data_IF_061963982743
#
_entry.id   IF_061963982743
#
_cell.length_a   1.000
_cell.length_b   1.000
_cell.length_c   1.000
_cell.angle_alpha   90.00
_cell.angle_beta   90.00
_cell.angle_gamma   90.00
#
_symmetry.space_group_name_H-M   'P 1'
#
loop_
_entity.id
_entity.type
_entity.pdbx_description
1 polymer ?
#
# COMPACT_ATOMS: atom_id res chain seq x y z
N UNK A 1 7.84 -36.10 24.01
CA UNK A 1 7.66 -34.28 23.26
C UNK A 1 8.01 -34.76 21.59
N UNK A 2 7.25 -35.02 20.76
CA UNK A 2 7.74 -34.85 19.45
C UNK A 2 8.14 -33.53 18.57
N UNK A 3 9.72 -33.87 18.35
CA UNK A 3 10.29 -32.49 17.50
C UNK A 3 9.20 -32.21 15.67
N UNK A 4 8.78 -31.31 15.89
CA UNK A 4 7.87 -30.83 14.98
C UNK A 4 9.29 -30.74 13.56
N UNK A 5 9.31 -31.48 12.39
CA UNK A 5 10.34 -31.20 11.74
C UNK A 5 10.90 -29.54 11.53
N UNK A 6 11.88 -28.85 12.18
CA UNK A 6 12.10 -27.55 12.05
C UNK A 6 12.09 -26.94 10.48
N UNK A 7 12.30 -27.79 9.58
CA UNK A 7 12.59 -26.83 8.14
C UNK A 7 10.75 -26.50 7.90
N UNK A 8 10.04 -26.57 8.86
CA UNK A 8 8.71 -26.05 8.41
C UNK A 8 8.36 -24.65 9.01
N UNK A 9 8.60 -24.27 9.83
CA UNK A 9 8.44 -23.26 11.06
C UNK A 9 8.91 -21.98 10.39
N UNK A 10 10.82 -22.17 10.04
CA UNK A 10 11.35 -20.99 9.08
C UNK A 10 10.66 -20.64 7.86
N UNK A 11 10.23 -21.84 6.90
CA UNK A 11 9.52 -21.93 5.63
C UNK A 11 8.23 -20.88 6.09
N UNK A 12 7.67 -21.13 6.62
CA UNK A 12 6.33 -20.53 6.74
C UNK A 12 6.51 -18.96 7.24
N UNK A 13 7.77 -18.76 8.24
CA UNK A 13 7.81 -17.42 8.60
C UNK A 13 8.51 -16.67 7.48
N UNK A 14 9.73 -17.59 6.44
CA UNK A 14 9.96 -16.39 5.47
C UNK A 14 8.46 -16.48 4.58
N UNK A 15 7.38 -17.07 4.17
CA UNK A 15 6.18 -16.97 3.44
C UNK A 15 5.22 -15.60 4.33
N UNK A 16 5.59 -15.83 5.49
CA UNK A 16 4.98 -14.83 6.22
C UNK A 16 5.33 -13.10 5.66
N UNK A 17 6.71 -13.28 5.95
CA UNK A 17 7.64 -11.93 5.87
C UNK A 17 7.29 -11.52 3.93
N UNK A 18 7.42 -12.34 3.15
CA UNK A 18 7.67 -12.04 2.13
C UNK A 18 5.87 -11.23 1.73
N UNK A 19 5.10 -11.82 2.38
CA UNK A 19 3.36 -11.97 2.42
C UNK A 19 3.33 -10.58 2.81
N UNK A 20 3.86 -10.14 4.24
CA UNK A 20 3.82 -9.06 4.99
C UNK A 20 4.43 -7.83 4.14
N UNK A 21 5.73 -7.78 3.38
CA UNK A 21 6.28 -7.15 2.55
C UNK A 21 5.47 -6.48 1.17
N UNK A 22 4.72 -7.45 0.85
CA UNK A 22 3.75 -6.91 -0.19
C UNK A 22 2.63 -6.49 0.29
N UNK A 23 1.59 -6.69 1.42
CA UNK A 23 0.90 -6.66 2.04
C UNK A 23 1.25 -4.58 2.61
N UNK A 24 2.58 -4.53 2.91
CA UNK A 24 2.35 -2.99 3.18
C UNK A 24 2.73 -2.48 2.34
N UNK A 25 3.69 -2.76 1.50
CA UNK A 25 4.36 -1.98 0.10
C UNK A 25 2.52 -1.34 -0.51
N UNK A 26 1.80 -2.22 -0.78
CA UNK A 26 0.43 -2.30 -1.13
C UNK A 26 -0.45 -0.97 -0.19
N UNK A 27 -0.49 -0.88 0.82
CA UNK A 27 -1.02 -0.19 1.84
C UNK A 27 -0.35 1.45 1.92
N UNK A 28 1.31 1.53 1.56
CA UNK A 28 1.55 2.72 1.64
C UNK A 28 1.49 3.27 0.35
N UNK A 29 1.74 2.50 -1.04
CA UNK A 29 1.47 3.36 -2.05
C UNK A 29 -0.46 3.48 -2.11
N UNK A 30 -1.07 2.64 -1.65
CA UNK A 30 -2.51 3.55 -1.43
C UNK A 30 -2.73 4.78 -0.81
N UNK A 31 -1.83 4.71 0.51
CA UNK A 31 -2.25 5.80 0.98
C UNK A 31 -1.48 7.67 0.46
N UNK A 32 -0.27 7.08 0.04
CA UNK A 32 0.54 8.09 -0.76
C UNK A 32 -0.60 8.46 -1.99
N UNK A 33 -0.88 7.82 -2.91
CA UNK A 33 -2.02 7.95 -4.07
C UNK A 33 -3.16 8.77 -3.42
N UNK A 34 -3.44 8.82 -2.10
CA UNK A 34 -4.91 9.75 -1.67
C UNK A 34 -4.48 10.65 -1.06
N UNK A 35 -3.34 10.63 -0.38
CA UNK A 35 -2.64 12.14 -0.05
C UNK A 35 -2.61 13.01 -0.95
N UNK A 36 -1.79 12.79 -2.13
CA UNK A 36 -1.29 13.07 -3.74
C UNK A 36 -2.87 13.77 -3.93
N UNK A 37 -3.29 12.78 -4.02
CA UNK A 37 -4.77 13.39 -4.85
C UNK A 37 -5.58 14.07 -4.24
N UNK A 38 -6.28 14.13 -2.93
CA UNK A 38 -6.40 15.51 -1.97
C UNK A 38 -5.48 16.87 -1.97
N UNK A 39 -4.07 16.87 -1.96
CA UNK A 39 -3.57 17.65 -2.15
C UNK A 39 -3.70 18.51 -3.37
N UNK A 40 -3.54 17.56 -3.75
CA UNK A 40 -3.78 18.07 -5.68
C UNK A 40 -5.10 18.82 -6.02
N UNK A 41 -6.13 18.21 -5.44
CA UNK A 41 -7.53 18.68 -5.24
C UNK A 41 -7.83 20.05 -4.82
N UNK A 42 -7.50 19.65 -3.27
CA UNK A 42 -7.03 20.99 -2.66
C UNK A 42 -6.75 22.45 -2.98
N UNK A 43 -5.60 22.31 -3.66
CA UNK A 43 -4.48 23.09 -4.55
C UNK A 43 -5.42 23.78 -5.78
N UNK A 44 -5.93 23.06 -6.42
CA UNK A 44 -6.90 23.44 -7.84
C UNK A 44 -8.02 23.93 -6.93
N UNK A 45 -8.96 23.85 -5.84
CA UNK A 45 -10.16 24.23 -5.92
C UNK A 45 -9.62 25.45 -5.18
N UNK A 46 -8.20 25.74 -4.18
CA UNK A 46 -7.97 26.83 -3.32
C UNK A 46 -7.63 27.79 -4.64
N UNK A 47 -6.64 27.34 -5.42
CA UNK A 47 -6.28 28.32 -6.90
C UNK A 47 -7.52 28.84 -7.46
N UNK A 48 -9.05 27.80 -8.13
CA UNK A 48 -10.11 29.03 -8.86
C UNK A 48 -10.42 29.83 -7.29
N UNK A 49 -10.55 29.18 -6.31
CA UNK A 49 -11.10 30.15 -5.19
C UNK A 49 -10.43 31.43 -5.74
N UNK A 50 -9.13 31.59 -5.33
CA UNK A 50 -8.82 32.63 -5.50
C UNK A 50 -8.64 33.16 -6.89
N UNK A 51 -8.76 32.65 -7.89
CA UNK A 51 -9.03 33.30 -9.38
C UNK A 51 -10.89 33.80 -9.35
N UNK A 52 -11.73 33.48 -8.58
CA UNK A 52 -13.04 33.52 -8.68
C UNK A 52 -12.90 35.12 -7.44
N UNK A 53 -12.46 35.19 -6.40
CA UNK A 53 -11.94 36.57 -5.53
C UNK A 53 -11.20 37.58 -6.70
N UNK A 54 -10.82 37.41 -7.47
CA UNK A 54 -10.13 38.63 -8.31
C UNK A 54 -11.14 38.86 -9.62
N UNK A 55 -11.79 38.11 -9.94
CA UNK A 55 -13.15 38.07 -10.91
C UNK A 55 -13.56 39.49 -10.61
N UNK A 56 -14.01 40.09 -9.36
CA UNK A 56 -14.41 41.28 -8.92
C UNK A 56 -15.68 41.49 -9.06
N UNK A 57 -16.68 41.58 -10.29
CA UNK A 57 -18.03 41.25 -10.48
C UNK A 57 -18.90 39.98 -9.72
N UNK A 58 -20.09 40.81 -9.23
CA UNK A 58 -20.72 39.80 -8.79
C UNK A 58 -21.53 39.82 -9.66
N UNK A 59 -21.23 38.89 -10.43
CA UNK A 59 -21.94 38.25 -11.88
C UNK A 59 -22.30 36.57 -11.74
N UNK A 60 -23.65 36.29 -12.07
CA UNK A 60 -24.47 35.28 -12.11
C UNK A 60 -23.10 34.28 -13.01
N UNK A 61 -22.19 33.35 -11.92
CA UNK A 61 -21.76 32.21 -12.52
C UNK A 61 -23.09 30.86 -12.85
N UNK A 62 -22.54 29.99 -13.72
CA UNK A 62 -22.94 28.78 -13.61
C UNK A 62 -21.73 27.98 -13.47
N UNK A 63 -21.83 27.34 -12.06
CA UNK A 63 -21.07 26.29 -12.39
C UNK A 63 -21.90 24.92 -12.43
N UNK A 64 -21.53 23.46 -13.32
CA UNK A 64 -22.17 22.25 -13.06
C UNK A 64 -23.56 22.37 -13.18
N UNK A 65 -24.07 23.16 -13.58
CA UNK A 65 -25.59 23.79 -13.81
C UNK A 65 -26.08 24.23 -12.90
N UNK A 66 -25.29 24.56 -11.58
CA UNK A 66 -26.10 25.74 -10.53
C UNK A 66 -25.67 26.94 -11.04
N UNK A 67 -26.63 27.73 -11.12
CA UNK A 67 -26.53 29.39 -11.08
C UNK A 67 -26.44 29.91 -9.64
N UNK A 68 -25.28 30.97 -9.37
CA UNK A 68 -25.16 31.63 -8.15
C UNK A 68 -24.05 32.52 -8.27
N UNK A 69 -24.03 33.53 -7.36
CA UNK A 69 -23.10 34.55 -7.22
C UNK A 69 -21.42 34.08 -6.95
N UNK A 70 -20.88 35.17 -7.68
CA UNK A 70 -19.09 34.85 -7.75
C UNK A 70 -18.92 34.62 -6.16
N UNK A 71 -19.13 35.39 -5.53
CA UNK A 71 -19.06 35.71 -3.90
C UNK A 71 -19.91 34.19 -3.43
N UNK A 72 -21.05 33.81 -3.61
CA UNK A 72 -21.87 32.36 -3.37
C UNK A 72 -20.67 31.32 -3.64
N UNK A 73 -20.27 31.23 -4.57
CA UNK A 73 -19.38 30.10 -5.22
C UNK A 73 -18.03 30.23 -4.38
N UNK A 74 -17.58 31.70 -3.85
CA UNK A 74 -16.43 31.71 -3.34
C UNK A 74 -16.26 31.00 -2.18
N UNK A 75 -17.36 31.49 -1.43
CA UNK A 75 -17.63 30.82 0.21
C UNK A 75 -17.69 29.45 0.20
N UNK A 76 -18.72 29.08 -0.57
CA UNK A 76 -18.55 27.61 -0.76
C UNK A 76 -17.47 27.15 -1.49
N UNK A 77 -16.42 27.15 -2.51
CA UNK A 77 -14.66 27.00 -2.53
C UNK A 77 -13.94 27.25 -0.83
N UNK A 78 -14.44 28.34 -0.20
CA UNK A 78 -13.45 28.46 0.78
C UNK A 78 -13.66 27.33 2.10
N UNK A 79 -15.38 26.91 1.95
CA UNK A 79 -15.80 25.84 3.17
C UNK A 79 -15.15 24.73 2.63
N UNK A 80 -15.33 24.10 1.25
CA UNK A 80 -15.08 22.96 1.18
C UNK A 80 -13.16 22.81 0.94
N UNK A 81 -12.40 23.68 0.92
CA UNK A 81 -10.87 23.86 1.13
C UNK A 81 -10.78 23.79 2.60
N UNK A 82 -11.93 24.30 3.65
CA UNK A 82 -11.51 24.43 4.77
C UNK A 82 -11.73 23.52 4.80
N UNK A 83 -12.70 22.19 4.74
CA UNK A 83 -13.01 21.24 5.56
C UNK A 83 -12.57 20.24 5.17
N UNK A 84 -11.55 20.09 3.80
CA UNK A 84 -10.87 19.19 2.97
C UNK A 84 -9.17 19.41 4.01
N UNK A 85 -8.74 20.74 3.92
CA UNK A 85 -7.49 20.24 5.28
C UNK A 85 -7.75 20.22 6.33
N UNK A 86 -9.04 20.02 7.10
CA UNK A 86 -9.45 19.75 8.60
C UNK A 86 -8.87 18.06 8.28
N UNK A 87 -9.84 17.84 7.10
CA UNK A 87 -9.76 15.94 7.20
C UNK A 87 -8.50 15.94 6.93
N UNK A 88 -7.74 16.16 6.07
CA UNK A 88 -6.00 15.66 6.06
C UNK A 88 -5.56 15.71 7.28
N UNK A 89 -5.51 16.55 8.08
CA UNK A 89 -5.03 16.72 9.00
C UNK A 89 -5.74 15.92 9.97
N UNK A 90 -6.61 15.75 10.27
CA UNK A 90 -7.03 14.58 11.28
C UNK A 90 -6.82 13.20 10.70
N UNK A 91 -6.27 12.71 9.25
CA UNK A 91 -6.49 11.61 8.81
C UNK A 91 -4.85 11.30 8.64
N UNK A 92 -3.96 12.11 8.62
CA UNK A 92 -2.78 11.54 8.97
C UNK A 92 -2.13 10.88 7.56
N UNK A 93 -2.69 10.92 6.28
CA UNK A 93 -2.30 9.69 5.19
C UNK A 93 -0.88 9.95 4.81
N UNK A 94 -0.34 10.45 5.01
CA UNK A 94 0.88 10.89 4.78
C UNK A 94 1.75 10.20 5.88
N UNK A 95 1.59 10.53 7.20
CA UNK A 95 2.29 9.93 8.03
C UNK A 95 2.05 8.32 8.30
N UNK A 96 -0.01 7.67 8.04
CA UNK A 96 -0.03 6.40 7.70
C UNK A 96 1.18 5.61 6.96
N UNK A 97 1.16 6.37 5.64
CA UNK A 97 2.10 6.11 4.78
C UNK A 97 3.82 5.96 5.11
N UNK A 98 4.32 6.67 5.61
CA UNK A 98 5.70 6.69 6.05
C UNK A 98 5.59 5.59 7.42
N UNK A 99 4.65 5.05 8.05
CA UNK A 99 4.28 4.29 8.73
C UNK A 99 4.76 2.65 8.15
N UNK A 100 3.95 2.50 7.40
CA UNK A 100 3.83 1.08 6.38
C UNK A 100 5.43 1.38 5.01
N UNK A 101 6.03 2.44 5.33
CA UNK A 101 7.22 2.51 4.19
C UNK A 101 8.20 2.12 5.03
N UNK A 102 8.24 2.38 6.40
CA UNK A 102 8.99 1.61 7.68
C UNK A 102 9.13 0.22 7.85
N UNK A 103 7.44 0.06 7.71
CA UNK A 103 7.81 -1.53 8.16
C UNK A 103 8.10 -2.32 6.92
N UNK A 104 7.96 -1.88 5.79
CA UNK A 104 8.45 -2.48 4.53
C UNK A 104 10.16 -2.19 4.37
N UNK A 105 10.11 -1.76 4.72
CA UNK A 105 12.08 -1.49 4.91
C UNK A 105 11.99 -2.60 6.15
N UNK A 106 12.13 -2.82 7.27
CA UNK A 106 12.31 -3.88 8.25
C UNK A 106 11.92 -4.99 8.20
N UNK A 107 10.84 -5.11 7.14
CA UNK A 107 10.48 -6.71 6.59
C UNK A 107 11.39 -7.04 5.67
N UNK A 108 11.42 -6.00 4.13
CA UNK A 108 12.97 -6.78 3.06
C UNK A 108 14.39 -6.49 4.40
N UNK A 109 14.70 -6.37 4.94
CA UNK A 109 15.59 -6.54 5.86
C UNK A 109 15.89 -8.07 6.57
N UNK A 110 14.78 -8.35 7.24
CA UNK A 110 14.51 -9.57 7.50
C UNK A 110 13.83 -10.28 6.60
N UNK A 111 13.46 -10.26 5.42
CA UNK A 111 13.91 -11.20 4.21
C UNK A 111 14.80 -11.46 3.53
N UNK A 112 15.55 -10.50 3.57
CA UNK A 112 17.50 -11.06 3.49
C UNK A 112 17.77 -12.16 4.39
N UNK A 113 18.03 -11.32 5.58
CA UNK A 113 18.31 -12.62 6.48
C UNK A 113 17.37 -13.96 6.07
N UNK A 114 16.86 -14.34 5.93
CA UNK A 114 15.88 -15.09 5.91
C UNK A 114 16.90 -16.18 4.58
N UNK A 115 17.18 -15.27 3.57
CA UNK A 115 17.61 -15.67 2.51
C UNK A 115 18.96 -16.24 2.61
N UNK A 116 19.99 -15.21 3.24
CA UNK A 116 21.10 -15.61 3.60
C UNK A 116 20.90 -16.79 4.37
N UNK A 117 20.40 -17.02 5.57
CA UNK A 117 20.74 -17.90 5.99
C UNK A 117 20.61 -19.59 5.35
N UNK A 118 20.06 -19.53 4.37
CA UNK A 118 19.88 -20.86 3.86
C UNK A 118 21.31 -21.74 4.07
N UNK A 119 20.97 -23.43 4.52
CA UNK A 119 21.97 -24.15 5.06
C UNK A 119 22.68 -24.64 4.18
N UNK A 120 23.70 -24.00 4.48
CA UNK A 120 25.25 -25.27 3.96
C UNK A 120 25.16 -26.47 5.27
N UNK A 121 24.12 -27.17 5.69
CA UNK A 121 23.90 -28.57 6.17
C UNK A 121 25.15 -28.58 7.43
N UNK A 122 25.18 -27.34 8.50
CA UNK A 122 26.13 -27.42 9.46
C UNK A 122 25.41 -27.47 10.81
N UNK A 123 25.75 -28.07 11.89
CA UNK A 123 25.36 -28.11 13.33
C UNK A 123 25.11 -26.08 13.64
N UNK A 124 25.97 -24.97 12.83
CA UNK A 124 25.45 -23.85 12.69
C UNK A 124 24.04 -23.39 12.33
N UNK A 125 23.40 -24.11 11.82
CA UNK A 125 22.04 -24.22 11.54
C UNK A 125 20.70 -23.77 12.47
N UNK A 126 21.29 -25.01 13.65
CA UNK A 126 20.38 -24.34 14.94
C UNK A 126 20.38 -23.22 15.57
N UNK A 127 21.75 -22.77 15.55
CA UNK A 127 21.85 -21.59 16.36
C UNK A 127 21.19 -20.08 15.34
N UNK A 128 21.51 -20.42 13.82
CA UNK A 128 21.10 -19.26 12.91
C UNK A 128 19.34 -19.20 12.93
N UNK A 129 18.96 -20.64 13.13
CA UNK A 129 17.62 -20.36 13.50
C UNK A 129 17.08 -19.43 14.38
N UNK A 130 17.07 -20.22 15.81
CA UNK A 130 16.79 -19.57 17.18
C UNK A 130 16.95 -17.91 16.59
N UNK A 131 17.94 -16.88 16.22
CA UNK A 131 18.61 -16.03 16.15
C UNK A 131 17.34 -15.33 14.97
N UNK A 132 17.28 -16.24 14.14
CA UNK A 132 15.82 -15.72 13.18
C UNK A 132 14.61 -15.48 13.79
N UNK A 133 14.35 -16.26 14.26
CA UNK A 133 12.78 -16.93 15.10
C UNK A 133 13.06 -15.09 16.24
N UNK A 134 14.00 -15.08 16.93
CA UNK A 134 14.07 -13.83 17.73
C UNK A 134 13.59 -12.66 17.16
N UNK A 135 14.66 -12.38 16.31
CA UNK A 135 14.57 -11.59 15.34
C UNK A 135 13.02 -11.01 14.59
N UNK A 136 12.79 -12.38 13.84
CA UNK A 136 10.78 -12.57 13.38
C UNK A 136 10.19 -11.69 14.21
N UNK A 137 10.09 -12.48 15.96
CA UNK A 137 9.27 -12.00 16.76
C UNK A 137 9.55 -10.55 17.40
N UNK A 138 10.67 -10.12 16.74
CA UNK A 138 11.18 -8.58 17.49
C UNK A 138 10.27 -7.48 15.98
N UNK A 139 10.68 -7.50 15.01
CA UNK A 139 9.88 -7.09 13.75
C UNK A 139 8.82 -7.38 14.00
N UNK A 140 8.19 -7.85 13.90
CA UNK A 140 6.51 -8.43 13.84
C UNK A 140 5.91 -7.40 14.68
N UNK A 141 6.11 -7.50 16.12
CA UNK A 141 6.28 -6.60 17.17
C UNK A 141 6.02 -4.70 16.77
N UNK A 142 7.02 -4.65 15.99
CA UNK A 142 7.24 -2.89 15.55
C UNK A 142 6.39 -3.03 14.29
N UNK A 143 6.00 -3.74 13.50
CA UNK A 143 5.41 -3.39 12.00
C UNK A 143 3.60 -3.34 12.46
N UNK A 144 3.19 -2.08 11.94
CA UNK A 144 1.79 -1.26 12.06
C UNK A 144 0.84 -3.06 12.01
N UNK A 145 -0.45 -2.97 12.66
CA UNK A 145 -1.28 -4.26 12.43
C UNK A 145 -1.86 -3.78 11.02
N UNK A 146 -1.89 -4.89 10.28
CA UNK A 146 -2.97 -4.98 8.82
C UNK A 146 -4.48 -4.82 9.22
N UNK A 147 -5.25 -3.98 8.75
CA UNK A 147 -6.60 -3.98 8.90
C UNK A 147 -7.42 -5.29 8.44
N UNK A 148 -7.92 -6.21 9.27
CA UNK A 148 -8.28 -7.17 9.20
C UNK A 148 -9.15 -7.32 8.17
N UNK A 149 -10.50 -6.05 7.98
CA UNK A 149 -11.32 -5.73 6.42
C UNK A 149 -10.69 -5.71 5.11
N UNK A 150 -8.98 -5.75 5.31
CA UNK A 150 -8.60 -5.78 4.07
C UNK A 150 -7.46 -6.63 3.82
N UNK A 151 -7.59 -7.00 4.75
CA UNK A 151 -6.52 -8.48 4.97
C UNK A 151 -6.75 -9.44 3.71
N UNK A 152 -8.04 -10.24 3.56
CA UNK A 152 -8.55 -11.10 2.15
C UNK A 152 -8.06 -10.52 1.23
N UNK A 153 -8.65 -9.29 0.76
CA UNK A 153 -8.03 -8.50 -0.59
C UNK A 153 -6.72 -8.46 -0.84
N UNK A 154 -5.95 -7.72 0.05
CA UNK A 154 -4.59 -7.59 0.38
C UNK A 154 -3.65 -9.07 0.01
N UNK A 155 -4.21 -10.32 0.28
CA UNK A 155 -3.62 -11.38 0.47
C UNK A 155 -3.90 -11.82 -0.91
N UNK A 156 -4.82 -11.54 -1.71
CA UNK A 156 -4.94 -11.60 -2.39
C UNK A 156 -4.45 -11.26 -3.89
N UNK A 157 -4.28 -10.55 -3.74
CA UNK A 157 -3.45 -9.14 -4.50
C UNK A 157 -1.88 -9.55 -4.02
N UNK A 158 -1.55 -10.08 -3.37
CA UNK A 158 0.18 -10.64 -3.11
C UNK A 158 0.05 -12.16 -3.88
N UNK A 159 -1.22 -12.86 -3.73
CA UNK A 159 -0.82 -14.12 -5.05
C UNK A 159 -1.26 -14.01 -5.83
N UNK A 160 -1.97 -12.94 -6.54
CA UNK A 160 -1.79 -12.58 -7.67
C UNK A 160 -0.71 -12.02 -8.64
N UNK A 161 0.15 -11.33 -7.75
CA UNK A 161 1.11 -10.24 -8.25
C UNK A 161 2.46 -11.75 -8.09
N UNK A 162 2.37 -12.98 -6.97
CA UNK A 162 3.02 -13.96 -7.05
C UNK A 162 3.02 -15.27 -8.49
N UNK A 163 1.86 -14.85 -8.57
CA UNK A 163 1.93 -15.73 -10.02
C UNK A 163 1.76 -14.77 -11.24
N UNK A 164 1.90 -13.65 -11.05
CA UNK A 164 2.19 -12.50 -12.38
C UNK A 164 3.71 -12.52 -12.59
N UNK A 165 4.30 -12.54 -11.57
CA UNK A 165 5.97 -12.44 -11.72
C UNK A 165 6.33 -14.01 -12.13
N UNK A 166 5.74 -14.95 -11.56
CA UNK A 166 6.06 -16.27 -12.50
C UNK A 166 5.74 -16.38 -13.57
N UNK A 167 4.68 -15.91 -13.79
CA UNK A 167 4.02 -16.07 -15.63
C UNK A 167 5.42 -15.22 -16.81
N UNK A 168 5.64 -13.51 -16.16
CA UNK A 168 6.40 -13.10 -16.79
C UNK A 168 7.79 -13.83 -16.82
N UNK A 169 8.33 -14.80 -15.83
CA UNK A 169 9.71 -15.12 -15.64
C UNK A 169 9.80 -16.14 -16.66
N UNK A 170 8.63 -17.21 -16.83
CA UNK A 170 8.66 -18.62 -17.91
C UNK A 170 8.30 -17.49 -19.25
N UNK A 171 8.63 -16.57 -19.45
CA UNK A 171 7.98 -16.15 -20.79
C UNK A 171 8.56 -14.24 -20.54
N UNK A 172 9.66 -14.37 -21.11
CA UNK A 172 10.52 -13.18 -20.92
C UNK A 172 10.15 -11.48 -21.73
N UNK A 173 9.01 -11.74 -23.01
CA UNK A 173 8.16 -11.15 -23.79
C UNK A 173 7.23 -10.52 -23.37
N UNK A 174 6.55 -11.38 -22.78
CA UNK A 174 5.29 -10.77 -22.65
C UNK A 174 5.46 -9.32 -21.49
N UNK A 175 4.45 -8.63 -22.23
CA UNK A 175 3.89 -7.22 -21.57
C UNK A 175 3.14 -7.61 -20.42
N UNK A 176 3.73 -6.67 -18.72
CA UNK A 176 2.55 -7.18 -17.74
C UNK A 176 0.85 -6.88 -18.35
N UNK A 177 0.73 -6.29 -19.05
CA UNK A 177 -0.71 -6.33 -19.61
C UNK A 177 -1.08 -7.21 -20.24
N UNK A 178 -0.22 -7.79 -21.15
CA UNK A 178 -0.42 -9.20 -21.53
C UNK A 178 -0.73 -10.01 -20.74
N UNK A 179 -0.09 -10.24 -19.59
CA UNK A 179 0.52 -11.42 -18.90
C UNK A 179 -0.66 -10.85 -17.36
N UNK A 180 -1.50 -10.09 -17.36
CA UNK A 180 -2.77 -9.93 -16.69
C UNK A 180 -3.43 -10.37 -16.95
N UNK A 181 -4.02 -10.59 -18.53
CA UNK A 181 -5.24 -10.54 -18.85
C UNK A 181 -4.78 -11.84 -19.09
N UNK A 182 -4.06 -13.00 -19.38
CA UNK A 182 -3.85 -14.23 -19.65
C UNK A 182 -3.92 -15.02 -18.20
N UNK A 183 -3.48 -14.44 -17.00
CA UNK A 183 -3.89 -14.94 -15.71
C UNK A 183 -5.39 -14.64 -15.23
N UNK A 184 -6.26 -13.53 -15.71
CA UNK A 184 -7.70 -12.98 -15.40
C UNK A 184 -8.15 -14.11 -16.23
N UNK A 185 -7.97 -14.19 -17.19
CA UNK A 185 -8.43 -15.96 -17.91
C UNK A 185 -8.43 -17.16 -17.16
N UNK A 186 -7.45 -17.51 -16.90
CA UNK A 186 -7.20 -18.59 -16.15
C UNK A 186 -7.67 -19.05 -15.33
N UNK A 187 -7.97 -17.66 -14.33
CA UNK A 187 -8.76 -17.80 -13.18
C UNK A 187 -10.26 -17.86 -13.55
N UNK A 188 -10.62 -17.34 -14.39
CA UNK A 188 -11.94 -17.42 -15.06
C UNK A 188 -12.43 -19.23 -15.48
N UNK A 189 -11.40 -19.77 -15.72
CA UNK A 189 -11.59 -21.36 -16.28
C UNK A 189 -11.38 -22.16 -15.24
N UNK A 190 -11.40 -21.25 -13.62
CA UNK A 190 -11.22 -22.56 -12.27
C UNK A 190 -12.46 -22.82 -11.67
N UNK A 191 -13.32 -20.89 -12.02
CA UNK A 191 -14.47 -21.33 -11.41
C UNK A 191 -15.31 -21.69 -12.35
#
# INVERSE_FOLDING_TARGET
MATVPVPDEVTRQQRLVDQAVSIHAALRDRANRVATITTVTLLCASAIGTALAFAGDDTPLQLLGLQATTSTWLGAFSVVVFCGTLSELVTDRRGTARRHDAAVRLLADLKSEYRSAAPDGDASWTTAQGRLRERYDHVMGLVPPIPEARFAGLKARHLRKVELSKLLSAHPGLTVRRARRRLDRRLREVE
#
